data_IF_633100321812
#
_entry.id   IF_633100321812
#
_cell.length_a   1.000
_cell.length_b   1.000
_cell.length_c   1.000
_cell.angle_alpha   90.00
_cell.angle_beta   90.00
_cell.angle_gamma   90.00
#
_symmetry.space_group_name_H-M   'P 1'
#
loop_
_entity.id
_entity.type
_entity.pdbx_description
1 polymer ?
#
# COMPACT_ATOMS: atom_id res chain seq x y z
N UNK A 1 -9.50 15.32 -8.37
CA UNK A 1 -9.60 15.04 -8.10
C UNK A 1 -8.97 13.75 -7.48
N UNK A 2 -8.75 12.57 -8.03
CA UNK A 2 -7.90 11.25 -7.80
C UNK A 2 -6.33 12.06 -7.97
N UNK A 3 -6.14 12.85 -8.94
CA UNK A 3 -4.48 13.34 -9.01
C UNK A 3 -3.96 13.62 -7.18
N UNK A 4 -4.64 14.77 -6.79
CA UNK A 4 -4.10 14.90 -5.06
C UNK A 4 -4.78 14.15 -4.22
N UNK A 5 -5.28 13.06 -4.06
CA UNK A 5 -5.61 11.48 -3.59
C UNK A 5 -4.53 10.84 -3.68
N UNK A 6 -3.98 10.68 -4.88
CA UNK A 6 -2.89 9.96 -4.78
C UNK A 6 -1.40 10.63 -4.65
N UNK A 7 -1.01 11.90 -4.59
CA UNK A 7 -0.63 12.64 -3.75
C UNK A 7 -0.48 12.35 -2.60
N UNK A 8 -1.90 12.73 -1.93
CA UNK A 8 -1.75 12.81 0.05
C UNK A 8 -1.69 11.63 0.41
N UNK A 9 -1.67 10.48 -0.12
CA UNK A 9 -2.14 9.30 0.39
C UNK A 9 -0.69 8.23 -0.05
N UNK A 10 0.14 8.83 -1.33
CA UNK A 10 0.86 7.31 -2.14
C UNK A 10 2.50 8.03 -2.16
N UNK A 11 2.60 9.19 -1.58
CA UNK A 11 3.76 9.84 -1.76
C UNK A 11 4.93 8.89 -1.61
N UNK A 12 5.57 8.15 -0.36
CA UNK A 12 5.92 7.33 -0.09
C UNK A 12 6.47 6.04 -1.27
N UNK A 13 4.88 5.74 -2.21
CA UNK A 13 5.24 4.56 -3.04
C UNK A 13 5.22 5.54 -4.37
N UNK A 14 4.97 6.29 -4.29
CA UNK A 14 5.27 7.36 -5.86
C UNK A 14 6.74 7.54 -6.27
N UNK A 15 7.21 7.91 -4.36
CA UNK A 15 8.87 7.97 -4.56
C UNK A 15 9.67 6.87 -4.30
N UNK A 16 9.36 5.66 -4.88
CA UNK A 16 10.05 4.91 -4.53
C UNK A 16 10.21 4.07 -3.17
N UNK A 17 9.91 4.63 -2.13
CA UNK A 17 9.90 4.05 -0.95
C UNK A 17 9.65 3.10 -0.31
N UNK A 18 8.27 3.11 -0.63
CA UNK A 18 6.74 2.30 0.00
C UNK A 18 6.78 1.03 -1.08
N UNK A 19 6.97 0.55 -0.58
CA UNK A 19 5.88 -0.75 -1.21
C UNK A 19 4.50 -0.54 -2.13
N UNK A 20 3.42 -0.53 -1.13
CA UNK A 20 2.50 -0.01 -1.41
C UNK A 20 1.68 1.35 -0.77
N UNK A 21 0.58 1.89 -1.17
CA UNK A 21 -0.47 2.45 -0.11
C UNK A 21 -1.55 1.98 -0.58
N UNK A 22 -3.04 1.68 0.36
CA UNK A 22 -4.24 1.79 0.54
C UNK A 22 -4.78 2.62 1.23
N UNK A 23 -5.83 3.15 0.49
CA UNK A 23 -7.06 4.11 0.68
C UNK A 23 -8.40 4.12 0.36
N UNK A 24 -9.19 4.71 1.04
CA UNK A 24 -10.69 5.00 0.62
C UNK A 24 -11.08 5.86 0.10
N UNK A 25 -11.78 5.79 -1.13
CA UNK A 25 -11.81 6.95 -2.09
C UNK A 25 -13.37 7.22 -2.54
N UNK A 26 -14.34 7.98 -1.92
CA UNK A 26 -15.52 8.26 -2.53
C UNK A 26 -15.65 8.46 -4.15
N UNK A 27 -16.60 7.47 -3.89
CA UNK A 27 -17.12 7.82 -5.72
C UNK A 27 -18.58 8.47 -5.59
N UNK A 28 -18.27 9.39 -6.14
CA UNK A 28 -19.95 10.64 -6.56
C UNK A 28 -20.27 9.89 -7.94
N UNK A 29 -19.45 9.79 -8.68
CA UNK A 29 -19.61 9.31 -10.16
C UNK A 29 -18.72 8.49 -10.52
N UNK A 30 -19.45 7.29 -10.76
CA UNK A 30 -18.64 5.74 -11.02
C UNK A 30 -18.04 6.12 -12.32
N UNK A 31 -18.61 6.47 -13.52
CA UNK A 31 -18.07 6.68 -15.16
C UNK A 31 -16.87 7.71 -14.92
N UNK A 32 -16.89 8.58 -14.05
CA UNK A 32 -15.76 9.74 -14.39
C UNK A 32 -14.68 8.95 -13.43
N UNK A 33 -15.15 8.38 -12.59
CA UNK A 33 -14.19 7.80 -11.72
C UNK A 33 -13.43 6.66 -12.35
N UNK A 34 -14.01 5.79 -12.93
CA UNK A 34 -13.08 5.00 -14.16
C UNK A 34 -12.80 5.50 -15.43
N UNK A 35 -12.65 6.48 -15.84
CA UNK A 35 -12.55 7.22 -16.62
C UNK A 35 -10.77 7.68 -16.03
N UNK A 36 -11.08 8.20 -14.81
CA UNK A 36 -9.94 8.36 -13.98
C UNK A 36 -8.91 7.65 -13.69
N UNK A 37 -9.55 6.56 -13.44
CA UNK A 37 -8.40 5.14 -12.59
C UNK A 37 -7.57 4.66 -14.13
N UNK A 38 -8.46 4.90 -15.09
CA UNK A 38 -8.12 3.76 -16.26
C UNK A 38 -6.87 4.68 -16.99
N UNK A 39 -6.99 6.31 -16.83
CA UNK A 39 -6.12 7.09 -17.56
C UNK A 39 -4.44 7.19 -16.27
N UNK A 40 -4.79 6.80 -14.88
CA UNK A 40 -3.87 7.09 -13.96
C UNK A 40 -3.23 5.90 -14.14
N UNK A 41 -3.86 4.55 -14.35
CA UNK A 41 -2.91 3.10 -14.41
C UNK A 41 -2.13 3.20 -15.72
N UNK A 42 -2.42 3.59 -16.57
CA UNK A 42 -1.71 3.98 -18.07
C UNK A 42 -0.35 5.04 -17.47
N UNK A 43 -0.53 6.18 -17.37
CA UNK A 43 0.30 7.14 -16.85
C UNK A 43 1.52 6.63 -15.59
N UNK A 44 1.04 5.79 -14.56
CA UNK A 44 1.57 5.30 -13.45
C UNK A 44 2.11 4.02 -13.78
N UNK A 45 2.03 3.33 -14.87
CA UNK A 45 2.21 2.12 -15.08
C UNK A 45 3.30 2.17 -16.26
N UNK A 46 3.57 3.15 -16.26
CA UNK A 46 5.27 3.76 -17.54
C UNK A 46 6.17 3.99 -16.50
N UNK A 47 5.89 4.38 -14.98
CA UNK A 47 6.89 4.21 -14.18
C UNK A 47 6.91 3.20 -12.98
N UNK A 48 6.62 2.04 -13.17
CA UNK A 48 6.03 1.25 -12.73
C UNK A 48 5.47 1.15 -10.69
N UNK A 49 3.76 1.90 -11.43
CA UNK A 49 3.04 1.73 -10.18
C UNK A 49 1.93 1.31 -10.57
N UNK A 50 1.49 0.46 -9.89
CA UNK A 50 0.02 -0.12 -10.22
C UNK A 50 -0.64 0.20 -9.43
N UNK A 51 -1.96 0.05 -9.98
CA UNK A 51 -3.20 0.75 -9.09
C UNK A 51 -4.41 -0.42 -9.24
N UNK A 52 -4.99 -0.76 -7.83
CA UNK A 52 -5.84 -2.06 -8.26
C UNK A 52 -7.01 -1.49 -6.55
N UNK A 53 -8.51 -1.97 -7.03
CA UNK A 53 -9.60 -1.68 -6.44
C UNK A 53 -9.76 -3.27 -5.48
N UNK A 54 -8.94 -2.87 -4.38
CA UNK A 54 -9.34 -4.19 -3.49
C UNK A 54 -10.69 -5.05 -3.50
N UNK A 55 -11.57 -3.34 -2.68
CA UNK A 55 -12.99 -3.66 -2.63
C UNK A 55 -13.73 -2.51 -2.99
N UNK A 56 -15.34 -2.47 -3.60
CA UNK A 56 -16.11 -1.30 -3.96
C UNK A 56 -17.11 -1.70 -3.41
N UNK A 57 -18.07 -0.40 -2.99
CA UNK A 57 -19.30 -0.16 -2.20
C UNK A 57 -20.31 0.29 -2.99
N UNK A 58 -19.63 0.54 -3.80
CA UNK A 58 -20.95 1.70 -5.06
C UNK A 58 -20.63 3.37 -4.30
N UNK A 59 -20.40 3.36 -3.13
CA UNK A 59 -20.04 4.35 -2.40
C UNK A 59 -18.86 5.06 -2.48
N UNK A 60 -17.59 3.69 -2.20
CA UNK A 60 -16.71 3.86 -1.97
C UNK A 60 -15.79 2.68 -2.31
N UNK A 61 -14.72 3.30 -2.74
CA UNK A 61 -13.72 2.25 -3.37
C UNK A 61 -12.06 1.92 -2.55
N UNK A 62 -11.92 1.09 -2.17
CA UNK A 62 -10.38 0.82 -1.62
C UNK A 62 -9.20 0.54 -2.40
N UNK A 63 -8.86 1.50 -2.79
CA UNK A 63 -7.44 1.52 -3.54
C UNK A 63 -6.09 1.25 -3.17
N UNK A 64 -5.48 0.29 -4.05
CA UNK A 64 -4.05 -0.23 -3.22
C UNK A 64 -3.04 0.25 -4.96
N UNK A 65 -2.42 1.20 -4.45
CA UNK A 65 -1.61 2.17 -5.36
C UNK A 65 -0.03 0.90 -4.92
N UNK A 66 0.95 0.62 -5.35
CA UNK A 66 2.10 -0.35 -5.30
C UNK A 66 2.43 -0.49 -6.09
N UNK A 67 4.18 -0.94 -6.22
CA UNK A 67 5.28 -1.32 -6.93
C UNK A 67 5.52 -2.71 -7.12
N UNK A 68 5.17 -3.35 -7.89
CA UNK A 68 4.94 -4.77 -8.29
C UNK A 68 6.38 -5.18 -8.58
N UNK A 69 7.70 -4.65 -8.55
CA UNK A 69 9.44 -5.18 -8.46
C UNK A 69 9.43 -5.24 -6.48
N UNK A 70 8.78 -4.50 -6.20
CA UNK A 70 9.00 -4.26 -4.61
C UNK A 70 8.24 -5.19 -4.10
N UNK A 71 6.74 -5.31 -4.38
CA UNK A 71 6.14 -6.36 -3.98
C UNK A 71 6.37 -7.64 -4.36
N UNK A 72 6.62 -7.83 -4.78
CA UNK A 72 7.48 -9.48 -5.30
C UNK A 72 8.65 -9.94 -4.63
N UNK A 73 9.09 -8.73 -4.19
CA UNK A 73 10.33 -9.02 -3.41
C UNK A 73 10.19 -9.32 -2.14
N UNK A 74 9.13 -8.70 -1.79
CA UNK A 74 8.87 -8.48 -0.20
C UNK A 74 7.58 -9.60 0.24
N UNK A 75 7.01 -10.15 -0.78
CA UNK A 75 6.30 -11.25 -0.73
C UNK A 75 7.23 -12.46 -1.02
N UNK A 76 8.56 -12.86 -1.89
CA UNK A 76 9.62 -13.73 -2.11
C UNK A 76 10.45 -13.96 -0.44
N UNK A 77 9.84 -13.20 0.64
CA UNK A 77 10.42 -13.13 2.24
C UNK A 77 10.07 -14.36 2.94
N UNK A 78 11.30 -15.12 3.12
CA UNK A 78 10.83 -16.55 3.80
C UNK A 78 9.28 -16.14 4.72
N UNK A 79 9.88 -15.70 6.19
CA UNK A 79 9.13 -15.37 7.00
C UNK A 79 7.54 -14.73 5.76
N UNK A 80 7.61 -13.79 5.64
CA UNK A 80 6.25 -13.39 4.59
C UNK A 80 5.49 -14.84 4.25
N UNK A 81 6.12 -15.22 3.32
CA UNK A 81 5.49 -16.83 2.96
C UNK A 81 4.83 -17.70 4.19
N UNK A 82 5.70 -18.20 5.06
CA UNK A 82 5.13 -18.79 5.95
C UNK A 82 4.46 -17.76 7.08
N UNK A 83 4.09 -16.69 6.96
CA UNK A 83 2.39 -15.94 7.65
C UNK A 83 1.53 -16.13 6.26
N UNK A 84 2.27 -15.97 5.56
CA UNK A 84 1.09 -15.81 4.16
C UNK A 84 0.26 -17.15 3.99
N UNK A 85 1.14 -18.59 3.81
CA UNK A 85 0.66 -19.84 4.01
C UNK A 85 0.13 -20.28 5.27
N UNK A 86 -0.20 -19.71 6.69
CA UNK A 86 -0.94 -19.64 7.56
C UNK A 86 -1.89 -18.61 7.48
N UNK A 87 -1.97 -18.51 6.61
CA UNK A 87 -3.45 -17.45 6.29
C UNK A 87 -3.84 -18.35 5.36
N UNK A 88 -3.27 -18.90 4.48
CA UNK A 88 -4.65 -19.69 3.46
C UNK A 88 -3.99 -19.43 2.03
N UNK A 89 -2.65 -18.49 1.93
CA UNK A 89 -2.20 -18.37 0.45
C UNK A 89 -1.38 -19.38 -0.13
N UNK A 90 -1.68 -19.73 -1.17
CA UNK A 90 -1.28 -21.17 -2.05
C UNK A 90 -0.51 -20.93 -3.12
N UNK A 91 -0.25 -19.08 -4.01
CA UNK A 91 0.34 -18.71 -4.58
C UNK A 91 1.25 -17.34 -4.05
N UNK A 92 2.19 -17.32 -4.51
CA UNK A 92 2.64 -16.20 -3.93
C UNK A 92 3.39 -15.75 -5.36
N UNK A 93 3.29 -15.45 -6.43
CA UNK A 93 3.09 -14.57 -7.47
C UNK A 93 2.24 -13.16 -6.90
N UNK A 94 2.93 -12.43 -7.58
CA UNK A 94 2.06 -10.88 -6.87
C UNK A 94 0.52 -11.02 -7.10
N UNK A 95 0.17 -11.67 -8.54
CA UNK A 95 -1.71 -11.38 -8.83
C UNK A 95 -2.19 -12.86 -8.16
N UNK A 96 -1.69 -13.42 -8.13
CA UNK A 96 -2.37 -14.97 -6.90
C UNK A 96 -2.51 -14.66 -5.72
N UNK A 97 -1.59 -13.79 -5.35
CA UNK A 97 -1.72 -13.13 -3.92
C UNK A 97 -2.85 -12.03 -3.53
N UNK A 98 -2.40 -11.16 -4.48
CA UNK A 98 -3.71 -10.25 -5.05
C UNK A 98 -4.89 -10.47 -4.57
N UNK A 99 -4.90 -11.87 -5.24
CA UNK A 99 -6.54 -12.22 -5.62
C UNK A 99 -7.58 -12.91 -4.10
N UNK A 100 -6.21 -13.83 -3.81
CA UNK A 100 -6.51 -13.75 -2.28
C UNK A 100 -6.67 -13.31 -1.55
N UNK A 101 -5.74 -11.90 -1.15
CA UNK A 101 -6.00 -10.88 -0.63
C UNK A 101 -7.50 -10.49 -1.13
N UNK A 102 -7.79 -10.01 -2.04
CA UNK A 102 -8.95 -9.20 -2.54
C UNK A 102 -10.52 -10.35 -1.82
N UNK A 103 -10.31 -11.62 -2.25
CA UNK A 103 -11.50 -12.54 -1.93
C UNK A 103 -11.29 -12.66 -0.20
N UNK A 104 -9.90 -12.34 0.70
CA UNK A 104 -10.54 -12.24 1.84
C UNK A 104 -10.72 -10.93 2.29
N UNK A 105 -10.75 -9.47 2.03
CA UNK A 105 -11.28 -8.65 2.27
C UNK A 105 -12.37 -8.13 1.51
N UNK A 106 -12.89 -9.34 1.00
CA UNK A 106 -14.74 -9.64 0.21
C UNK A 106 -15.14 -10.57 1.21
N UNK A 107 -14.57 -11.34 2.26
CA UNK A 107 -15.37 -12.40 3.10
C UNK A 107 -15.23 -11.39 4.23
N UNK A 108 -14.22 -10.91 4.81
CA UNK A 108 -14.25 -10.50 6.04
C UNK A 108 -14.45 -8.98 6.67
N UNK A 109 -15.64 -8.67 7.23
CA UNK A 109 -15.83 -7.72 7.52
C UNK A 109 -14.24 -6.83 8.37
N UNK A 110 -13.51 -7.40 8.86
CA UNK A 110 -12.35 -6.35 9.17
C UNK A 110 -10.93 -6.24 8.22
N UNK A 111 -9.97 -5.93 8.24
CA UNK A 111 -9.21 -6.17 7.07
C UNK A 111 -8.16 -7.53 7.54
N UNK A 112 -7.82 -8.59 7.19
CA UNK A 112 -6.95 -9.30 7.05
C UNK A 112 -5.66 -8.91 7.46
N UNK A 113 -4.78 -9.19 8.49
CA UNK A 113 -3.83 -8.52 9.58
C UNK A 113 -2.27 -8.89 8.45
N UNK A 114 -2.43 -9.73 7.56
CA UNK A 114 -1.19 -9.66 6.76
C UNK A 114 -1.64 -8.80 5.56
N UNK A 115 -2.30 -7.80 5.16
CA UNK A 115 -2.07 -6.91 4.67
C UNK A 115 -1.17 -5.90 4.64
N UNK A 116 -0.64 -5.95 5.81
CA UNK A 116 0.65 -5.56 6.13
C UNK A 116 1.70 -5.87 5.05
N UNK A 117 1.83 -7.20 5.34
CA UNK A 117 3.02 -7.71 4.13
C UNK A 117 2.74 -7.04 1.98
N UNK A 118 1.84 -6.88 2.29
CA UNK A 118 1.54 -6.23 1.39
C UNK A 118 1.63 -4.29 0.78
N UNK A 119 1.42 -3.99 2.30
CA UNK A 119 1.86 -2.38 2.54
C UNK A 119 3.51 -2.34 2.73
N UNK A 120 4.40 -4.18 2.45
CA UNK A 120 6.25 -3.13 2.46
C UNK A 120 6.62 -3.56 4.45
N UNK A 121 5.32 -3.77 5.05
CA UNK A 121 5.29 -3.87 6.44
C UNK A 121 6.81 -4.82 6.56
N UNK A 122 8.03 -4.71 7.40
CA UNK A 122 8.47 -5.84 7.48
C UNK A 122 7.97 -7.07 8.32
N UNK A 123 8.01 -8.27 7.89
CA UNK A 123 7.22 -9.37 8.19
C UNK A 123 7.09 -9.59 9.78
N UNK A 124 8.68 -9.54 10.35
CA UNK A 124 8.46 -9.51 12.18
C UNK A 124 7.09 -8.38 12.95
N UNK A 125 7.01 -7.48 11.98
CA UNK A 125 6.17 -7.25 12.57
C UNK A 125 4.87 -6.88 12.45
N UNK A 126 4.26 -7.92 11.19
CA UNK A 126 2.90 -8.36 11.12
C UNK A 126 3.19 -9.72 11.79
N UNK A 127 3.70 -10.16 11.96
CA UNK A 127 3.39 -11.85 12.85
C UNK A 127 3.33 -10.85 14.16
N UNK A 128 4.86 -9.86 14.80
CA UNK A 128 4.07 -9.46 16.14
C UNK A 128 2.82 -9.05 16.25
N UNK A 129 2.22 -8.12 15.16
CA UNK A 129 0.71 -7.72 15.54
C UNK A 129 0.16 -9.17 15.13
N UNK A 130 0.07 -10.12 14.58
CA UNK A 130 -1.18 -11.24 14.47
C UNK A 130 -0.73 -11.75 15.97
N UNK A 131 -0.12 -11.87 16.25
CA UNK A 131 0.10 -12.98 17.88
C UNK A 131 0.02 -12.39 18.98
N UNK A 132 0.14 -10.58 18.98
CA UNK A 132 -0.33 -9.75 20.23
C UNK A 132 -1.48 -9.11 20.41
N UNK A 133 -2.11 -9.71 18.89
CA UNK A 133 -3.21 -9.07 18.26
C UNK A 133 -3.51 -7.24 18.69
N UNK A 134 -2.49 -6.51 18.19
CA UNK A 134 -1.68 -5.51 18.51
C UNK A 134 -1.64 -4.70 19.37
N UNK A 135 -1.54 -5.77 20.14
CA UNK A 135 -1.19 -5.35 21.48
C UNK A 135 0.65 -5.29 21.61
N UNK A 136 1.07 -4.99 22.97
CA UNK A 136 2.62 -5.12 23.41
C UNK A 136 3.73 -4.51 22.89
N UNK A 137 3.36 -3.77 21.60
CA UNK A 137 4.08 -3.27 20.53
C UNK A 137 5.54 -1.80 21.02
N UNK A 138 6.58 -2.11 20.45
CA UNK A 138 7.87 -1.44 20.77
C UNK A 138 7.30 -0.04 20.82
N UNK A 139 6.73 0.44 19.78
CA UNK A 139 6.34 1.92 18.83
C UNK A 139 5.38 1.95 18.02
N UNK A 140 4.95 3.10 17.96
CA UNK A 140 3.53 3.02 17.03
C UNK A 140 4.01 4.34 16.16
N UNK A 141 3.79 4.09 14.66
CA UNK A 141 3.86 5.12 13.43
C UNK A 141 2.87 4.74 12.55
N UNK A 142 3.80 4.72 11.29
CA UNK A 142 3.01 4.23 10.20
C UNK A 142 2.64 2.84 10.20
N UNK A 143 3.22 2.07 11.66
CA UNK A 143 2.28 0.73 11.90
C UNK A 143 3.11 0.35 13.01
N UNK A 144 2.41 -0.84 13.62
CA UNK A 144 3.25 -1.23 15.50
C UNK A 144 3.84 -2.01 14.96
N UNK A 145 5.25 -1.61 15.48
CA UNK A 145 6.58 -2.26 15.77
C UNK A 145 6.47 -3.07 17.25
N UNK A 146 7.41 -4.60 16.25
CA UNK A 146 7.67 -5.34 17.31
C UNK A 146 9.13 -6.26 17.08
N UNK A 147 9.49 -6.34 15.63
CA UNK A 147 11.13 -6.02 15.65
C UNK A 147 12.13 -4.73 15.82
N UNK A 148 12.55 -4.08 14.90
CA UNK A 148 13.52 -3.09 14.98
C UNK A 148 12.83 -1.93 15.11
N UNK A 149 13.26 -1.40 16.28
CA UNK A 149 12.18 -0.16 16.52
C UNK A 149 13.05 0.93 16.32
N UNK A 150 14.55 1.26 16.27
CA UNK A 150 15.15 2.61 15.18
C UNK A 150 15.61 2.23 14.17
N UNK A 151 14.95 1.24 13.74
CA UNK A 151 14.76 1.52 12.54
C UNK A 151 13.26 1.84 11.41
N UNK A 152 12.26 1.25 12.10
CA UNK A 152 11.01 1.93 12.02
C UNK A 152 10.80 2.75 12.38
N UNK A 153 11.51 3.49 13.21
CA UNK A 153 11.27 5.23 13.57
C UNK A 153 12.29 6.06 12.59
N UNK A 154 13.15 5.93 11.89
CA UNK A 154 13.93 6.25 10.83
C UNK A 154 13.18 5.98 10.21
N UNK A 155 12.11 4.96 9.18
CA UNK A 155 11.38 5.24 7.87
C UNK A 155 10.46 5.86 8.34
N UNK A 156 10.03 5.69 9.46
CA UNK A 156 8.42 6.85 9.49
C UNK A 156 8.58 8.21 9.28
N UNK A 157 10.20 8.44 9.58
CA UNK A 157 10.58 10.20 9.61
C UNK A 157 10.97 10.00 8.01
N UNK A 158 11.31 9.30 7.29
CA UNK A 158 11.45 9.39 5.81
C UNK A 158 10.02 9.34 5.16
N UNK A 159 9.06 8.49 5.58
CA UNK A 159 8.08 8.71 4.79
C UNK A 159 7.17 9.77 5.23
N UNK A 160 7.34 10.50 6.21
CA UNK A 160 6.82 12.00 6.52
C UNK A 160 7.49 12.85 6.00
N UNK A 161 9.07 13.15 5.98
CA UNK A 161 9.26 14.15 5.32
C UNK A 161 9.25 13.73 4.01
N UNK A 162 9.18 12.87 2.99
CA UNK A 162 8.87 13.01 1.63
C UNK A 162 7.25 13.07 1.24
N UNK A 163 6.36 12.71 2.63
CA UNK A 163 5.04 13.11 1.98
C UNK A 163 4.91 14.93 1.96
N UNK A 164 5.37 15.53 3.16
CA UNK A 164 5.55 17.25 3.32
C UNK A 164 6.44 17.82 2.07
N UNK A 165 7.36 16.97 1.18
CA UNK A 165 8.24 17.23 -0.11
C UNK A 165 7.04 17.47 -0.98
N UNK A 166 6.69 15.91 -0.90
CA UNK A 166 5.61 15.66 -2.09
C UNK A 166 4.26 16.65 -2.37
N UNK A 167 3.75 17.34 -1.13
CA UNK A 167 2.56 18.09 -1.16
C UNK A 167 2.87 19.35 -1.20
N UNK A 168 4.23 19.94 -1.24
CA UNK A 168 4.61 21.00 -1.05
C UNK A 168 5.12 21.62 -2.43
N UNK A 169 5.33 20.64 -3.25
CA UNK A 169 6.11 20.70 -4.55
C UNK A 169 4.56 20.73 -5.84
N UNK A 170 3.77 19.90 -5.48
CA UNK A 170 2.20 19.51 -5.38
C UNK A 170 1.74 20.78 -5.75
N UNK A 171 1.76 21.37 -4.51
CA UNK A 171 0.98 22.45 -4.24
C UNK A 171 1.94 23.56 -5.05
N UNK A 172 3.49 23.70 -5.11
CA UNK A 172 4.08 24.78 -6.12
C UNK A 172 3.94 24.13 -8.13
N UNK A 173 2.86 23.52 -8.38
CA UNK A 173 2.67 23.25 -10.08
C UNK A 173 3.18 22.15 -10.28
N UNK A 174 3.67 21.80 -9.40
CA UNK A 174 4.26 19.95 -9.94
C UNK A 174 3.15 18.86 -10.03
N UNK A 175 3.03 18.20 -11.63
CA UNK A 175 2.14 17.11 -11.77
C UNK A 175 2.42 16.05 -11.13
N UNK A 176 1.43 14.91 -10.92
CA UNK A 176 1.74 13.99 -10.60
C UNK A 176 2.73 13.18 -11.22
N UNK A 177 3.00 12.99 -12.72
CA UNK A 177 3.87 12.51 -13.24
C UNK A 177 5.20 12.85 -13.02
N UNK A 178 5.17 14.32 -12.89
CA UNK A 178 6.40 14.12 -12.29
C UNK A 178 6.88 13.91 -11.25
N UNK A 179 6.10 13.58 -10.30
CA UNK A 179 6.45 13.58 -8.96
C UNK A 179 6.68 11.60 -8.75
N UNK A 180 6.20 11.28 -9.91
CA UNK A 180 6.58 9.83 -9.39
C UNK A 180 7.83 9.20 -9.93
N UNK A 181 8.99 8.41 -9.26
CA UNK A 181 9.77 8.10 -9.79
C UNK A 181 9.99 6.45 -10.25
N UNK A 182 10.50 7.08 -11.54
CA UNK A 182 10.74 5.67 -12.58
C UNK A 182 11.40 4.08 -11.28
N UNK A 183 11.09 3.08 -11.69
CA UNK A 183 11.22 1.96 -11.13
C UNK A 183 12.15 1.13 -12.10
#
# INVERSE_FOLDING_TARGET
MMEKLLIENCAPTLANLKTASLFTVPVENPAEWQKALTRWRGILGGKGVSLEVLRDTGKTRLLYVYRESRLARDLSHGLARCILCGCGYAGFGVEEALDTLKSRIAREGDFPHEIGLFLGYPPEDVEGFMKHRGRNCKCVGCWKVYGDEEGAVRQFARFKKCRDVYLRLFHGGRSLWQLTVAS
#
